data_IF_143284027214
#
_entry.id   IF_143284027214
#
_cell.length_a   1.000
_cell.length_b   1.000
_cell.length_c   1.000
_cell.angle_alpha   90.00
_cell.angle_beta   90.00
_cell.angle_gamma   90.00
#
_symmetry.space_group_name_H-M   'P 1'
#
loop_
_entity.id
_entity.type
_entity.pdbx_description
1 polymer ?
#
# COMPACT_ATOMS: atom_id res chain seq x y z
N UNK A 1 0.14 4.92 19.32
CA UNK A 1 -1.36 4.53 18.87
C UNK A 1 -2.27 3.92 20.17
N UNK A 2 -3.49 4.61 20.65
CA UNK A 2 -4.05 3.77 22.22
C UNK A 2 -5.35 2.86 20.89
N UNK A 3 -5.14 1.92 22.21
CA UNK A 3 -6.19 0.89 21.18
C UNK A 3 -6.86 0.24 22.73
N UNK A 4 -8.10 0.10 22.58
CA UNK A 4 -8.87 -0.30 24.23
C UNK A 4 -9.93 -0.83 23.93
N UNK A 5 -10.90 -1.77 24.10
CA UNK A 5 -12.48 -2.15 24.32
C UNK A 5 -12.87 -1.35 25.72
N UNK A 6 -14.07 -0.40 25.13
CA UNK A 6 -14.83 0.30 26.11
C UNK A 6 -16.38 0.16 25.46
N UNK A 7 -17.52 1.01 26.44
CA UNK A 7 -18.89 1.37 25.92
C UNK A 7 -18.85 2.41 24.94
N UNK A 8 -19.59 1.94 24.32
CA UNK A 8 -19.51 3.28 23.18
C UNK A 8 -19.98 4.75 23.46
N UNK A 9 -20.57 4.84 25.04
CA UNK A 9 -21.06 6.03 25.01
C UNK A 9 -19.90 6.76 25.39
N UNK A 10 -18.75 6.11 25.81
CA UNK A 10 -17.26 6.76 26.18
C UNK A 10 -16.90 6.73 25.26
N UNK A 11 -16.66 6.10 23.70
CA UNK A 11 -15.97 6.57 23.02
C UNK A 11 -16.03 7.95 21.90
N UNK A 12 -16.70 9.10 22.10
CA UNK A 12 -16.82 9.88 21.38
C UNK A 12 -14.80 10.60 21.37
N UNK A 13 -15.34 10.83 20.08
CA UNK A 13 -13.74 11.13 19.36
C UNK A 13 -12.84 10.13 19.28
N UNK A 14 -13.27 8.86 19.18
CA UNK A 14 -12.75 7.68 18.96
C UNK A 14 -12.67 7.28 17.74
N UNK A 15 -12.11 6.08 17.11
CA UNK A 15 -12.32 5.82 15.92
C UNK A 15 -12.63 4.58 16.33
N UNK A 16 -13.40 3.82 15.18
CA UNK A 16 -13.71 2.33 15.75
C UNK A 16 -12.68 1.38 14.62
N UNK A 17 -12.46 0.36 15.73
CA UNK A 17 -11.88 -0.72 14.98
C UNK A 17 -11.71 -1.68 14.58
N UNK A 18 -13.37 -1.83 14.66
CA UNK A 18 -14.24 -2.72 13.80
C UNK A 18 -15.85 -2.14 13.28
N UNK A 19 -16.67 -2.12 12.37
CA UNK A 19 -17.76 -1.86 12.19
C UNK A 19 -18.53 -2.29 13.43
N UNK A 20 -19.89 -1.28 13.32
CA UNK A 20 -20.73 -1.53 13.95
C UNK A 20 -21.67 -1.06 13.23
N UNK A 21 -23.26 -1.63 13.69
CA UNK A 21 -24.65 -1.79 13.54
C UNK A 21 -25.17 -0.06 14.74
N UNK A 22 -25.57 0.54 14.31
CA UNK A 22 -26.52 2.12 14.62
C UNK A 22 -27.34 2.35 14.25
N UNK A 23 -28.71 2.13 15.03
CA UNK A 23 -30.26 2.10 14.15
C UNK A 23 -30.19 1.45 12.28
N UNK A 24 -29.41 0.15 12.68
CA UNK A 24 -30.03 -0.31 11.05
C UNK A 24 -28.81 -0.06 10.08
N UNK A 25 -28.59 1.38 10.42
CA UNK A 25 -26.92 1.88 10.04
C UNK A 25 -25.63 1.08 10.00
N UNK A 26 -24.56 1.00 9.06
CA UNK A 26 -23.49 0.39 9.51
C UNK A 26 -22.47 1.62 9.19
N UNK A 27 -21.68 1.59 10.56
CA UNK A 27 -20.77 2.57 10.75
C UNK A 27 -19.52 1.36 10.51
N UNK A 28 -18.19 2.10 9.66
CA UNK A 28 -17.32 1.13 9.16
C UNK A 28 -16.10 0.91 10.64
N UNK A 29 -15.24 0.71 9.57
CA UNK A 29 -13.78 0.64 10.45
C UNK A 29 -13.35 1.60 10.69
N UNK A 30 -12.81 2.67 10.95
CA UNK A 30 -11.80 3.65 10.93
C UNK A 30 -12.85 5.36 10.96
N UNK A 31 -14.00 4.48 11.20
CA UNK A 31 -15.44 5.94 11.36
C UNK A 31 -14.77 6.55 12.73
N UNK A 32 -14.52 8.04 12.86
CA UNK A 32 -14.33 8.90 14.06
C UNK A 32 -15.82 8.74 15.13
N UNK A 33 -16.06 8.57 15.69
CA UNK A 33 -17.27 8.36 16.28
C UNK A 33 -17.66 10.06 16.99
N UNK A 34 -18.79 10.16 16.42
CA UNK A 34 -19.41 11.76 17.65
C UNK A 34 -20.18 11.58 18.15
N UNK A 35 -20.11 12.26 19.29
CA UNK A 35 -20.68 12.50 20.44
C UNK A 35 -22.19 12.08 20.63
N UNK A 36 -23.05 11.92 19.35
CA UNK A 36 -24.03 11.82 18.78
C UNK A 36 -24.26 10.26 18.60
N UNK A 37 -23.54 9.84 18.03
CA UNK A 37 -23.42 8.41 17.37
C UNK A 37 -23.02 7.49 18.27
N UNK A 38 -22.08 7.73 19.61
CA UNK A 38 -21.08 7.41 20.91
C UNK A 38 -22.70 7.18 21.74
N UNK A 39 -23.28 8.53 22.03
CA UNK A 39 -24.82 8.12 22.90
C UNK A 39 -25.77 7.51 22.01
N UNK A 40 -25.66 7.32 20.89
CA UNK A 40 -26.74 7.03 20.37
C UNK A 40 -26.15 4.99 20.37
N UNK A 41 -25.38 4.79 20.49
CA UNK A 41 -24.86 3.13 20.35
C UNK A 41 -24.66 2.77 21.90
N UNK A 42 -24.96 3.61 22.91
CA UNK A 42 -24.90 3.26 24.49
C UNK A 42 -23.91 2.56 25.07
N UNK A 43 -24.53 1.39 25.70
CA UNK A 43 -23.20 0.72 26.64
C UNK A 43 -23.05 -0.45 26.40
N UNK A 44 -23.10 -0.35 24.71
CA UNK A 44 -22.68 -1.49 23.30
C UNK A 44 -20.93 -1.72 23.42
N UNK A 45 -20.23 -2.34 23.50
CA UNK A 45 -18.58 -2.80 23.54
C UNK A 45 -18.45 -2.79 22.83
N UNK A 46 -17.29 -1.55 22.44
CA UNK A 46 -16.81 -1.32 21.05
C UNK A 46 -15.44 -1.28 20.90
N UNK A 47 -14.38 -2.12 20.10
CA UNK A 47 -13.12 -1.71 20.17
C UNK A 47 -12.80 -0.53 19.17
N UNK A 48 -12.18 0.28 19.91
CA UNK A 48 -11.73 1.61 19.23
C UNK A 48 -10.42 2.14 19.88
N UNK A 49 -9.98 3.02 18.42
CA UNK A 49 -8.11 3.81 19.02
C UNK A 49 -8.59 5.02 18.68
N UNK A 50 -6.83 5.47 19.04
CA UNK A 50 -6.79 6.86 19.15
C UNK A 50 -5.45 7.13 18.21
N UNK A 51 -5.01 7.82 17.73
CA UNK A 51 -4.11 8.33 16.64
C UNK A 51 -3.08 9.23 18.14
N UNK A 52 -2.08 8.97 18.32
CA UNK A 52 -1.11 9.68 19.34
C UNK A 52 -0.47 10.82 18.22
N UNK A 53 -0.04 11.95 18.34
CA UNK A 53 0.72 13.30 17.72
C UNK A 53 1.58 12.87 16.73
N UNK A 54 2.16 11.79 17.10
CA UNK A 54 3.10 11.48 16.15
C UNK A 54 2.96 9.83 15.04
N UNK A 55 1.90 9.52 15.61
CA UNK A 55 1.27 8.02 14.58
C UNK A 55 0.71 9.11 13.35
N UNK A 56 0.41 8.08 12.03
CA UNK A 56 0.24 8.16 10.69
C UNK A 56 -0.72 6.98 10.85
N UNK A 57 -1.86 7.17 10.35
CA UNK A 57 -2.94 6.18 10.14
C UNK A 57 -2.26 5.24 9.09
N UNK A 58 -3.16 3.91 8.58
CA UNK A 58 -2.76 3.29 7.91
C UNK A 58 -2.94 3.59 6.40
N UNK A 59 -3.66 4.73 6.40
CA UNK A 59 -3.87 4.98 4.53
C UNK A 59 -2.38 6.05 4.28
N UNK A 60 -2.12 7.08 5.43
CA UNK A 60 -1.18 8.16 5.59
C UNK A 60 0.07 7.40 5.19
N UNK A 61 0.23 6.18 6.01
CA UNK A 61 1.75 5.73 6.05
C UNK A 61 2.08 5.24 4.92
N UNK A 62 0.74 4.18 4.36
CA UNK A 62 0.83 3.70 3.10
C UNK A 62 1.06 4.70 1.77
N UNK A 63 0.46 5.90 1.73
CA UNK A 63 0.59 6.54 0.96
C UNK A 63 2.07 7.13 0.71
N UNK A 64 2.87 7.62 2.07
CA UNK A 64 3.97 7.77 2.08
C UNK A 64 4.99 7.24 1.07
N UNK A 65 5.05 5.89 1.72
CA UNK A 65 5.53 5.14 1.42
C UNK A 65 5.92 4.81 -0.07
N UNK A 66 4.11 4.52 -0.52
CA UNK A 66 4.37 4.32 -1.95
C UNK A 66 5.15 4.91 -3.34
N UNK A 67 5.11 6.50 -2.79
CA UNK A 67 6.11 6.89 -3.43
C UNK A 67 7.45 6.89 -3.49
N UNK A 68 8.27 6.15 -2.46
CA UNK A 68 9.57 5.92 -1.97
C UNK A 68 9.99 4.40 -2.27
N UNK A 69 9.06 3.95 -2.25
CA UNK A 69 8.86 2.05 -3.10
C UNK A 69 8.80 1.85 -4.49
N UNK A 70 7.90 2.63 -5.09
CA UNK A 70 7.31 2.62 -6.27
C UNK A 70 8.36 3.61 -7.21
N UNK A 71 8.67 4.48 -6.89
CA UNK A 71 9.64 6.02 -7.40
C UNK A 71 8.32 6.98 -7.38
N UNK A 72 8.76 7.72 -7.72
CA UNK A 72 7.80 9.22 -7.62
C UNK A 72 7.51 9.21 -9.08
N UNK A 73 7.64 8.05 -10.15
CA UNK A 73 7.95 8.40 -11.83
C UNK A 73 6.83 7.08 -11.90
N UNK A 74 6.20 6.04 -11.05
CA UNK A 74 5.52 5.19 -11.21
C UNK A 74 4.17 5.82 -12.15
N UNK A 75 4.85 6.36 -13.07
CA UNK A 75 4.15 6.42 -14.78
C UNK A 75 3.62 5.41 -15.52
N UNK A 76 2.98 5.27 -15.80
CA UNK A 76 2.90 3.66 -17.11
C UNK A 76 3.92 3.43 -17.84
N UNK A 77 4.42 4.85 -17.89
CA UNK A 77 5.67 5.00 -19.33
C UNK A 77 6.81 4.75 -18.56
N UNK A 78 7.15 4.89 -17.35
CA UNK A 78 8.68 5.02 -16.98
C UNK A 78 8.91 3.44 -15.96
N UNK A 79 7.82 3.10 -15.54
CA UNK A 79 8.23 1.93 -14.43
C UNK A 79 7.03 0.91 -15.09
N UNK A 80 5.97 0.61 -15.54
CA UNK A 80 5.27 0.01 -16.13
C UNK A 80 4.45 -0.07 -15.11
N UNK A 81 4.34 0.54 -13.96
CA UNK A 81 3.33 0.31 -13.10
C UNK A 81 2.18 1.03 -13.13
N UNK A 82 0.79 0.86 -12.84
CA UNK A 82 0.15 1.70 -12.21
C UNK A 82 -0.27 1.76 -11.04
N UNK A 83 -0.54 2.24 -10.10
CA UNK A 83 -0.69 2.66 -8.43
C UNK A 83 -2.32 2.83 -8.12
N UNK A 84 -2.54 1.43 -7.59
CA UNK A 84 -4.10 1.87 -6.64
C UNK A 84 -3.67 3.30 -5.91
N UNK A 85 -4.89 3.92 -5.60
CA UNK A 85 -4.96 4.91 -4.18
C UNK A 85 -4.86 3.95 -2.99
N UNK A 86 -4.06 4.28 -1.65
CA UNK A 86 -4.33 3.83 -0.43
C UNK A 86 -5.73 3.81 0.35
N UNK A 87 -5.91 2.41 0.36
CA UNK A 87 -7.17 2.25 1.28
C UNK A 87 -7.20 1.40 1.88
N UNK A 88 -7.23 1.39 3.55
CA UNK A 88 -7.17 0.37 4.03
C UNK A 88 -5.64 -0.13 4.40
N UNK A 89 -4.42 0.68 4.40
CA UNK A 89 -3.34 0.73 4.82
C UNK A 89 -2.81 -0.10 3.02
N UNK A 90 -3.72 0.06 2.18
CA UNK A 90 -2.92 -1.05 1.49
C UNK A 90 -2.93 -0.18 0.11
N UNK A 91 -2.06 -0.45 -0.83
CA UNK A 91 -1.28 0.50 -2.26
C UNK A 91 -1.39 -1.41 -3.28
N UNK A 92 -1.84 -1.07 -3.84
CA UNK A 92 -1.66 -2.09 -5.17
C UNK A 92 -0.75 -1.42 -6.34
N UNK A 93 0.35 -2.31 -6.79
CA UNK A 93 0.63 -1.86 -8.04
C UNK A 93 0.46 -3.34 -9.20
N UNK A 94 0.11 -2.71 -9.90
CA UNK A 94 -0.56 -3.35 -11.31
C UNK A 94 0.40 -3.30 -12.43
N UNK A 95 0.66 -4.18 -13.12
CA UNK A 95 0.98 -3.98 -14.29
C UNK A 95 0.59 -3.11 -15.40
N UNK A 96 0.98 -2.36 -15.99
CA UNK A 96 0.42 -1.37 -16.97
C UNK A 96 0.53 -1.75 -18.50
N UNK A 97 1.88 -2.81 -18.49
CA UNK A 97 1.98 -3.50 -19.92
C UNK A 97 2.32 -4.47 -19.76
N UNK A 98 2.14 -5.40 -20.89
CA UNK A 98 2.82 -6.93 -20.52
C UNK A 98 4.57 -6.98 -20.88
N UNK A 99 4.71 -7.53 -19.74
CA UNK A 99 6.31 -7.35 -19.58
C UNK A 99 6.71 -8.75 -18.54
N UNK A 100 8.54 -8.31 -18.40
CA UNK A 100 9.03 -9.43 -17.11
C UNK A 100 8.87 -8.59 -15.93
N UNK A 101 8.54 -8.84 -14.36
CA UNK A 101 8.73 -8.47 -13.35
C UNK A 101 10.14 -8.31 -12.98
N UNK A 102 10.94 -6.98 -13.06
CA UNK A 102 12.36 -6.74 -11.99
C UNK A 102 12.52 -6.38 -10.56
N UNK A 103 12.68 -6.88 -9.88
CA UNK A 103 12.62 -6.77 -8.65
C UNK A 103 14.13 -6.51 -7.84
N UNK A 104 14.20 -5.81 -7.03
CA UNK A 104 15.29 -5.41 -6.37
C UNK A 104 15.05 -6.20 -4.97
N UNK A 105 15.19 -7.89 -4.85
CA UNK A 105 15.13 -8.57 -3.86
C UNK A 105 15.62 -8.49 -2.47
N UNK A 106 17.15 -8.06 -2.63
CA UNK A 106 17.78 -7.55 -1.71
C UNK A 106 16.56 -6.29 -0.58
N UNK A 107 16.56 -5.28 -1.30
CA UNK A 107 15.99 -4.32 -1.24
C UNK A 107 14.68 -4.40 -0.31
N UNK A 108 13.89 -5.25 -1.06
CA UNK A 108 12.43 -5.82 -0.53
C UNK A 108 12.54 -6.51 0.66
N UNK A 109 13.54 -7.35 0.77
CA UNK A 109 13.93 -8.13 1.94
C UNK A 109 14.55 -7.34 3.45
N UNK A 110 14.82 -5.87 2.84
CA UNK A 110 15.16 -4.85 3.58
C UNK A 110 14.36 -4.42 4.49
N UNK A 111 13.48 -3.51 2.89
CA UNK A 111 12.04 -3.31 3.99
C UNK A 111 10.89 -4.05 4.25
N UNK A 112 11.20 -5.16 4.30
CA UNK A 112 9.54 -6.51 4.80
C UNK A 112 11.03 -6.55 6.37
N UNK A 113 12.21 -6.56 6.81
CA UNK A 113 12.90 -6.44 8.15
C UNK A 113 12.75 -5.13 9.02
N UNK A 114 12.72 -4.30 7.98
CA UNK A 114 12.27 -2.96 9.24
C UNK A 114 11.71 -2.93 10.36
N UNK A 115 10.20 -3.27 10.06
CA UNK A 115 8.97 -3.47 11.09
C UNK A 115 8.25 -4.54 10.62
N UNK A 116 7.40 -5.04 11.83
CA UNK A 116 5.88 -5.88 11.02
C UNK A 116 4.88 -5.30 10.81
N UNK A 117 5.03 -3.92 11.45
CA UNK A 117 4.16 -3.22 10.37
C UNK A 117 3.90 -3.07 9.23
N UNK A 118 4.80 -3.35 8.79
CA UNK A 118 4.99 -2.67 6.95
C UNK A 118 5.50 -3.88 6.59
N UNK A 119 4.36 -4.24 5.42
CA UNK A 119 5.49 -5.50 4.46
C UNK A 119 4.59 -5.17 2.86
N UNK A 120 5.78 -5.44 2.02
CA UNK A 120 5.82 -5.18 0.51
C UNK A 120 5.83 -6.76 0.12
N UNK A 121 4.70 -7.54 -0.30
CA UNK A 121 4.84 -8.76 -0.94
C UNK A 121 4.57 -8.51 -2.65
N UNK A 122 5.44 -9.26 -3.25
CA UNK A 122 5.65 -9.39 -4.59
C UNK A 122 5.34 -10.59 -5.55
N UNK A 123 5.36 -10.14 -7.38
CA UNK A 123 5.60 -11.54 -7.63
C UNK A 123 6.81 -12.12 -7.57
N UNK A 124 7.32 -13.22 -7.75
CA UNK A 124 8.81 -13.80 -8.51
C UNK A 124 9.69 -12.54 -9.17
N UNK A 125 10.29 -12.72 -9.17
CA UNK A 125 11.56 -11.93 -9.70
C UNK A 125 11.35 -12.57 -11.34
N UNK A 126 11.55 -11.60 -12.49
CA UNK A 126 11.64 -12.47 -13.76
C UNK A 126 10.11 -12.97 -13.94
N UNK A 127 9.17 -13.26 -13.53
CA UNK A 127 7.76 -13.26 -13.17
C UNK A 127 7.11 -12.20 -15.04
N UNK A 128 6.63 -13.07 -15.99
CA UNK A 128 6.00 -12.72 -16.83
C UNK A 128 4.67 -12.12 -16.20
N UNK A 129 4.21 -11.28 -16.91
CA UNK A 129 2.86 -10.19 -16.09
C UNK A 129 2.01 -9.73 -17.74
N UNK A 130 0.77 -10.06 -17.93
CA UNK A 130 0.05 -9.13 -18.60
C UNK A 130 -0.41 -7.78 -18.29
N UNK A 131 -1.36 -6.97 -18.91
CA UNK A 131 -1.58 -5.81 -18.69
C UNK A 131 -2.88 -6.20 -17.35
N UNK A 132 -2.61 -5.36 -16.13
CA UNK A 132 -3.76 -5.09 -14.91
C UNK A 132 -3.24 -6.69 -14.01
N UNK A 133 -1.73 -7.23 -14.16
CA UNK A 133 -1.89 -8.10 -13.47
C UNK A 133 -1.07 -7.58 -12.51
N UNK A 134 -1.43 -8.08 -10.95
CA UNK A 134 -1.11 -7.43 -9.75
C UNK A 134 0.51 -7.95 -9.46
N UNK A 135 1.47 -7.41 -9.74
CA UNK A 135 2.65 -7.24 -9.23
C UNK A 135 3.17 -7.03 -7.73
N UNK A 136 2.72 -6.31 -6.83
CA UNK A 136 3.06 -5.76 -5.28
C UNK A 136 1.72 -5.41 -4.83
N UNK A 137 1.87 -5.66 -3.72
CA UNK A 137 1.28 -4.92 -2.73
C UNK A 137 1.87 -4.49 -1.23
N UNK A 138 1.96 -3.28 -1.07
CA UNK A 138 2.53 -2.57 0.25
C UNK A 138 1.40 -2.84 0.84
N UNK A 139 1.41 -3.05 1.75
CA UNK A 139 0.32 -2.97 3.42
C UNK A 139 0.74 -2.70 4.71
N UNK A 140 0.16 -1.66 5.37
CA UNK A 140 0.50 -1.27 6.61
C UNK A 140 -0.44 -2.35 7.68
N UNK A 141 -0.33 -3.16 8.76
CA UNK A 141 -1.13 -3.43 9.20
C UNK A 141 -2.01 -3.40 10.68
N UNK A 142 -1.11 -2.77 11.20
CA UNK A 142 -1.94 -1.84 12.02
C UNK A 142 -2.72 -0.91 11.63
N UNK A 143 -3.68 -0.42 12.39
CA UNK A 143 -4.37 0.98 12.25
C UNK A 143 -3.81 2.12 11.98
N UNK A 144 -2.59 2.13 12.62
CA UNK A 144 -1.63 3.89 12.65
C UNK A 144 -0.57 3.18 12.99
N UNK A 145 0.69 3.46 12.35
CA UNK A 145 2.44 3.11 12.93
C UNK A 145 2.86 4.76 13.12
N UNK A 146 3.79 4.73 14.17
CA UNK A 146 4.88 5.89 14.71
C UNK A 146 5.00 6.28 12.61
N UNK A 147 5.60 7.95 12.95
CA UNK A 147 6.38 8.40 11.66
C UNK A 147 7.42 7.86 11.60
N UNK A 148 8.39 7.39 12.90
CA UNK A 148 9.44 7.20 13.23
C UNK A 148 9.72 5.30 12.31
N UNK A 149 8.65 4.60 12.46
CA UNK A 149 8.67 3.49 11.81
C UNK A 149 8.49 3.39 10.41
N UNK A 150 7.82 4.79 9.36
CA UNK A 150 7.75 5.09 8.53
C UNK A 150 9.07 5.77 8.05
N UNK A 151 9.61 6.48 8.46
CA UNK A 151 11.16 6.86 8.17
C UNK A 151 11.82 5.55 8.02
N UNK A 152 12.05 4.81 9.12
CA UNK A 152 12.89 3.51 9.11
C UNK A 152 12.88 2.69 7.99
N UNK A 153 11.42 2.88 7.47
CA UNK A 153 10.79 1.42 6.30
C UNK A 153 11.12 2.46 4.80
N UNK A 154 11.68 3.71 4.64
CA UNK A 154 12.11 4.13 3.62
C UNK A 154 13.14 3.25 3.06
N UNK A 155 13.25 2.98 1.80
CA UNK A 155 14.66 2.27 1.31
C UNK A 155 15.91 3.98 1.08
N UNK A 156 17.08 3.06 1.31
CA UNK A 156 17.79 4.39 1.16
C UNK A 156 18.22 4.28 -0.09
N UNK A 157 17.78 5.98 -0.58
CA UNK A 157 17.83 7.01 -1.71
C UNK A 157 18.48 5.58 -2.82
N UNK A 158 18.89 5.21 -3.82
CA UNK A 158 19.11 4.91 -4.50
C UNK A 158 20.37 5.54 -5.30
N UNK A 159 21.28 5.72 -5.55
CA UNK A 159 22.17 6.11 -6.32
C UNK A 159 21.76 6.45 -7.63
N UNK A 160 21.39 7.93 -7.98
CA UNK A 160 21.00 8.90 -8.97
C UNK A 160 21.12 7.27 -10.22
N UNK A 161 20.28 6.89 -11.15
CA UNK A 161 20.34 5.89 -11.94
C UNK A 161 20.17 4.61 -11.48
N UNK A 162 19.97 4.01 -10.44
CA UNK A 162 19.27 2.64 -10.31
C UNK A 162 17.66 2.56 -10.15
N UNK A 163 17.65 1.27 -10.61
CA UNK A 163 16.02 0.80 -11.14
C UNK A 163 15.55 0.22 -9.65
N UNK A 164 15.05 1.07 -8.89
CA UNK A 164 13.40 0.28 -8.47
C UNK A 164 12.68 -0.74 -9.45
N UNK A 165 12.02 -1.75 -8.68
CA UNK A 165 11.40 -2.27 -9.19
C UNK A 165 10.73 -2.23 -10.35
N UNK A 166 10.28 -2.57 -11.41
CA UNK A 166 9.72 -2.22 -12.95
C UNK A 166 9.28 -3.45 -14.02
N UNK A 167 8.75 -3.57 -14.69
CA UNK A 167 8.19 -4.20 -15.56
C UNK A 167 8.84 -3.46 -16.98
N UNK A 168 9.88 -4.64 -17.15
CA UNK A 168 11.04 -4.73 -18.19
C UNK A 168 10.36 -5.09 -19.40
N UNK A 169 10.21 -4.09 -20.74
CA UNK A 169 9.41 -4.87 -22.17
C UNK A 169 10.88 -5.79 -22.39
N UNK A 170 9.85 -6.97 -22.88
CA UNK A 170 10.28 -8.06 -23.79
C UNK A 170 10.44 -7.53 -24.83
N UNK A 171 12.00 -7.02 -25.46
CA UNK A 171 11.88 -6.56 -26.66
C UNK A 171 12.00 -7.61 -27.58
N UNK A 172 10.77 -7.33 -28.47
CA UNK A 172 10.10 -7.87 -29.88
C UNK A 172 11.35 -8.26 -30.37
N UNK A 173 12.22 -9.14 -31.16
CA UNK A 173 13.05 -9.04 -31.89
C UNK A 173 11.87 -8.46 -33.62
N UNK A 174 12.07 -7.70 -34.27
CA UNK A 174 11.62 -7.72 -35.02
C UNK A 174 12.12 -8.68 -36.37
N UNK A 175 11.30 -9.62 -36.79
CA UNK A 175 12.05 -10.17 -38.10
C UNK A 175 12.48 -9.25 -39.00
N UNK A 176 13.65 -9.46 -39.36
CA UNK A 176 14.26 -9.21 -40.28
C UNK A 176 13.63 -9.36 -41.92
N UNK A 177 13.19 -8.33 -42.57
CA UNK A 177 12.42 -8.45 -43.53
C UNK A 177 14.06 -8.74 -44.65
N UNK A 178 14.04 -10.07 -44.79
CA UNK A 178 15.41 -10.41 -46.10
C UNK A 178 14.77 -9.39 -47.48
N UNK A 179 15.75 -9.29 -48.20
CA UNK A 179 14.70 -8.33 -49.57
C UNK A 179 15.29 -9.61 -50.37
N UNK A 180 13.98 -9.61 -50.73
CA UNK A 180 14.08 -10.83 -52.15
C UNK A 180 14.36 -10.25 -53.65
N UNK A 181 16.01 -10.74 -54.10
CA UNK A 181 16.68 -10.51 -55.18
C UNK A 181 16.03 -11.11 -56.03
N UNK A 182 15.10 -10.34 -56.65
CA UNK A 182 14.62 -11.07 -58.00
C UNK A 182 15.73 -11.08 -59.14
N UNK A 183 15.67 -12.01 -59.89
CA UNK A 183 16.16 -12.24 -61.57
C UNK A 183 15.63 -12.53 -62.31
#
# INVERSE_FOLDING_TARGET
>A
MKFQTQQAQDSAGWNLAQAVLLGGRRLGKGTLLSSEQAAALGAQLVQVYQLESDDLSEDEAAQSLQSDLFGQAATPDTAGLTLSEARTGRVNALAAKPGLVVLDAAGIGRFNGVDEAVTLATLPDRQRVETGDLVATLKIIPFAVPQATVNAARPAQPPPGSPGGRVAQSGGASPASSPVSGA
#
